data_IF_510646805525
#
_entry.id   IF_510646805525
#
_cell.length_a   1.000
_cell.length_b   1.000
_cell.length_c   1.000
_cell.angle_alpha   90.00
_cell.angle_beta   90.00
_cell.angle_gamma   90.00
#
_symmetry.space_group_name_H-M   'P 1'
#
loop_
_entity.id
_entity.type
_entity.pdbx_description
1 polymer ?
#
# COMPACT_ATOMS: atom_id res chain seq x y z
N UNK A 1 -29.11 -51.77 43.72
CA UNK A 1 -29.36 -50.78 44.49
C UNK A 1 -27.89 -50.27 44.28
N UNK A 2 -27.84 -48.76 43.88
CA UNK A 2 -28.79 -47.51 42.92
C UNK A 2 -28.20 -47.04 42.39
N UNK A 3 -29.16 -46.34 41.68
CA UNK A 3 -29.10 -45.39 40.21
C UNK A 3 -28.41 -44.03 40.80
N UNK A 4 -27.77 -43.80 40.11
CA UNK A 4 -27.59 -41.87 40.04
C UNK A 4 -26.46 -41.86 38.69
N UNK A 5 -27.03 -41.09 37.44
CA UNK A 5 -27.38 -39.92 37.34
C UNK A 5 -26.46 -39.05 36.55
N UNK A 6 -25.80 -39.22 34.93
CA UNK A 6 -25.65 -38.33 34.88
C UNK A 6 -25.64 -36.57 34.84
N UNK A 7 -24.63 -35.58 34.48
CA UNK A 7 -25.03 -34.31 34.25
C UNK A 7 -24.73 -34.34 33.02
N UNK A 8 -25.34 -34.25 31.82
CA UNK A 8 -25.16 -33.69 30.42
C UNK A 8 -24.46 -32.41 30.42
N UNK A 9 -23.31 -32.38 29.99
CA UNK A 9 -22.65 -30.82 29.25
C UNK A 9 -23.15 -30.53 28.21
N UNK A 10 -23.95 -30.16 27.79
CA UNK A 10 -24.00 -29.50 26.45
C UNK A 10 -22.78 -28.80 25.92
N UNK A 11 -22.15 -28.60 25.59
CA UNK A 11 -21.39 -27.67 25.09
C UNK A 11 -21.76 -27.10 23.65
N UNK A 12 -22.64 -25.92 23.86
CA UNK A 12 -23.16 -25.72 22.66
C UNK A 12 -21.92 -25.14 21.82
N UNK A 13 -21.22 -25.00 20.66
CA UNK A 13 -20.29 -24.95 19.64
C UNK A 13 -21.28 -23.62 19.27
N UNK A 14 -20.69 -22.19 19.65
CA UNK A 14 -20.78 -20.82 19.17
C UNK A 14 -19.95 -21.01 18.39
N UNK A 15 -20.47 -21.22 16.57
CA UNK A 15 -19.54 -21.10 15.46
C UNK A 15 -20.20 -19.36 15.38
N UNK A 16 -19.66 -18.51 16.16
CA UNK A 16 -19.65 -16.89 15.74
C UNK A 16 -18.24 -16.68 15.02
N UNK A 17 -18.24 -16.34 13.85
CA UNK A 17 -17.24 -15.66 13.56
C UNK A 17 -16.26 -15.94 11.75
N UNK A 18 -17.02 -15.47 11.06
CA UNK A 18 -17.36 -16.29 9.73
C UNK A 18 -17.30 -15.76 8.28
N UNK A 19 -17.72 -14.71 8.59
CA UNK A 19 -18.00 -13.48 7.20
C UNK A 19 -17.72 -12.43 6.74
N UNK A 20 -16.89 -11.57 7.84
CA UNK A 20 -15.55 -10.89 7.41
C UNK A 20 -14.64 -11.16 6.95
N UNK A 21 -13.86 -12.33 6.70
CA UNK A 21 -13.30 -12.94 5.55
C UNK A 21 -13.36 -12.66 3.87
N UNK A 22 -14.65 -13.14 3.29
CA UNK A 22 -15.12 -13.03 2.26
C UNK A 22 -14.69 -11.70 1.42
N UNK A 23 -15.53 -10.52 1.80
CA UNK A 23 -15.65 -9.41 1.42
C UNK A 23 -14.28 -8.91 1.48
N UNK A 24 -13.44 -9.08 2.30
CA UNK A 24 -11.67 -8.45 2.49
C UNK A 24 -11.35 -9.29 1.01
N UNK A 25 -11.32 -10.89 1.35
CA UNK A 25 -10.50 -11.80 0.20
C UNK A 25 -10.89 -11.12 -1.13
N UNK A 26 -12.09 -11.05 -1.59
CA UNK A 26 -12.90 -10.64 -2.95
C UNK A 26 -12.39 -9.33 -3.32
N UNK A 27 -12.03 -8.07 -1.96
CA UNK A 27 -11.71 -7.11 -3.15
C UNK A 27 -10.20 -6.92 -3.16
N UNK A 28 -9.63 -8.08 -2.36
CA UNK A 28 -8.13 -8.50 -2.69
C UNK A 28 -7.71 -8.75 -4.06
N UNK A 29 -9.03 -9.50 -4.53
CA UNK A 29 -8.83 -10.31 -5.47
C UNK A 29 -8.93 -9.27 -6.70
N UNK A 30 -9.94 -8.31 -6.49
CA UNK A 30 -9.72 -7.09 -7.75
C UNK A 30 -8.37 -6.02 -7.75
N UNK A 31 -7.46 -6.35 -6.98
CA UNK A 31 -5.84 -5.86 -7.41
C UNK A 31 -5.59 -6.67 -8.36
N UNK A 32 -6.00 -8.13 -9.01
CA UNK A 32 -5.32 -8.49 -10.05
C UNK A 32 -5.75 -7.87 -10.98
N UNK A 33 -4.21 -7.23 -11.94
CA UNK A 33 -3.85 -7.41 -13.33
C UNK A 33 -3.11 -6.40 -13.22
N UNK A 34 -3.36 -5.49 -14.39
CA UNK A 34 -2.22 -4.29 -15.45
C UNK A 34 -3.16 -3.56 -15.07
N UNK A 35 -2.57 -2.50 -14.62
CA UNK A 35 -2.94 -0.65 -14.47
C UNK A 35 -2.03 -0.04 -15.16
N UNK A 36 -2.92 1.00 -15.60
CA UNK A 36 -2.19 2.56 -16.68
C UNK A 36 -2.57 3.10 -15.82
N UNK A 37 -1.76 4.58 -15.52
CA UNK A 37 -1.70 5.64 -14.56
C UNK A 37 -2.78 6.34 -15.83
N UNK A 38 -3.61 7.02 -14.84
CA UNK A 38 -4.84 7.37 -15.30
C UNK A 38 -4.89 8.80 -14.65
N UNK A 39 -3.75 9.36 -13.84
CA UNK A 39 -3.78 10.75 -12.95
C UNK A 39 -4.32 11.79 -13.62
N UNK A 40 -5.09 12.74 -13.12
CA UNK A 40 -5.40 14.06 -13.53
C UNK A 40 -4.32 15.30 -13.22
N UNK A 41 -5.01 16.21 -14.22
CA UNK A 41 -4.04 17.47 -13.99
C UNK A 41 -3.95 18.13 -12.23
N UNK A 42 -5.11 17.61 -12.04
CA UNK A 42 -5.41 17.98 -10.42
C UNK A 42 -4.85 16.91 -9.62
N UNK A 43 -4.68 15.38 -9.37
CA UNK A 43 -3.37 15.14 -8.80
C UNK A 43 -2.44 14.83 -8.95
N UNK A 44 -1.66 15.76 -10.37
CA UNK A 44 -1.02 16.10 -10.44
C UNK A 44 -0.63 17.32 -9.53
N UNK A 45 -1.34 18.47 -9.74
CA UNK A 45 -1.19 19.86 -8.87
C UNK A 45 -0.86 19.36 -7.89
N UNK A 46 -1.99 18.96 -6.69
CA UNK A 46 -1.89 18.00 -5.43
C UNK A 46 -0.80 17.34 -5.16
N UNK A 47 -0.11 16.79 -5.45
CA UNK A 47 1.32 16.45 -5.25
C UNK A 47 2.19 17.54 -5.34
N UNK A 48 2.57 18.14 -6.55
CA UNK A 48 3.34 19.34 -6.29
C UNK A 48 3.09 20.24 -4.75
N UNK A 49 1.84 20.59 -4.87
CA UNK A 49 1.34 21.54 -3.74
C UNK A 49 1.69 20.92 -2.48
N UNK A 50 1.81 19.31 -2.49
CA UNK A 50 2.46 18.83 -0.96
C UNK A 50 4.11 18.64 -1.30
N UNK A 51 4.50 18.96 -1.87
CA UNK A 51 6.03 19.24 -2.35
C UNK A 51 6.20 20.18 -1.95
N UNK A 52 5.90 21.48 -2.01
CA UNK A 52 6.10 22.78 -1.88
C UNK A 52 5.58 22.97 -0.15
N UNK A 53 4.41 22.73 0.01
CA UNK A 53 4.40 22.48 1.61
C UNK A 53 5.48 21.77 2.34
N UNK A 54 6.00 20.46 2.01
CA UNK A 54 7.18 19.41 2.73
C UNK A 54 8.11 20.28 2.75
N UNK A 55 8.72 21.05 1.89
CA UNK A 55 9.88 21.86 1.50
C UNK A 55 10.07 23.25 2.01
N UNK A 56 9.16 23.72 2.50
CA UNK A 56 8.81 24.92 2.87
C UNK A 56 10.03 25.48 3.94
N UNK A 57 9.86 24.66 5.10
CA UNK A 57 10.62 24.41 6.03
C UNK A 57 12.24 24.39 6.10
N UNK A 58 12.45 24.02 5.19
CA UNK A 58 13.36 23.54 4.76
C UNK A 58 14.53 25.50 4.39
N UNK A 59 15.85 25.53 4.63
CA UNK A 59 16.40 26.54 3.93
C UNK A 59 16.38 26.56 2.86
N UNK A 60 16.09 27.95 2.47
CA UNK A 60 16.25 28.65 1.01
C UNK A 60 16.74 28.01 -0.22
N UNK A 61 17.73 28.19 0.32
CA UNK A 61 19.12 27.41 -0.72
C UNK A 61 18.94 25.96 -0.85
N UNK A 62 18.40 25.06 -0.01
CA UNK A 62 18.17 23.70 -0.08
C UNK A 62 16.69 23.45 -0.98
N UNK A 63 15.58 24.20 -0.68
CA UNK A 63 14.28 24.06 -1.31
C UNK A 63 14.33 23.53 -2.84
N UNK A 64 15.01 24.13 -3.47
CA UNK A 64 14.99 23.80 -4.71
C UNK A 64 15.16 22.76 -5.31
N UNK A 65 16.93 22.01 -5.06
CA UNK A 65 16.70 20.49 -4.70
C UNK A 65 16.18 19.75 -3.95
N UNK A 66 15.42 19.89 -2.95
CA UNK A 66 14.70 19.20 -2.10
C UNK A 66 13.44 18.54 -3.19
N UNK A 67 12.57 19.47 -3.61
CA UNK A 67 11.91 19.69 -4.80
C UNK A 67 11.90 19.19 -5.63
N UNK A 68 13.31 19.09 -7.02
CA UNK A 68 13.52 18.21 -7.70
C UNK A 68 13.26 17.02 -7.43
N UNK A 69 13.97 16.64 -6.42
CA UNK A 69 14.44 15.11 -5.91
C UNK A 69 12.97 14.25 -5.63
N UNK A 70 12.13 15.27 -4.43
CA UNK A 70 10.96 14.97 -4.54
C UNK A 70 10.31 14.68 -5.79
N UNK A 71 10.19 15.26 -6.57
CA UNK A 71 9.28 15.49 -7.74
C UNK A 71 10.02 14.17 -8.70
N UNK A 72 11.06 13.63 -8.40
CA UNK A 72 11.78 12.25 -9.29
C UNK A 72 10.86 11.27 -8.58
N UNK A 73 11.23 11.16 -6.99
CA UNK A 73 11.02 9.79 -6.30
C UNK A 73 9.37 9.68 -5.85
N UNK A 74 8.41 10.65 -6.17
CA UNK A 74 6.93 10.63 -5.90
C UNK A 74 6.06 10.68 -7.25
N UNK A 75 7.32 10.42 -8.59
CA UNK A 75 6.62 10.32 -10.13
C UNK A 75 5.94 9.06 -9.70
N UNK A 76 4.69 8.76 -9.88
CA UNK A 76 3.82 7.49 -10.16
C UNK A 76 4.84 6.76 -11.66
N UNK A 77 5.21 5.81 -11.40
CA UNK A 77 5.05 4.56 -12.65
C UNK A 77 3.85 4.58 -13.45
N UNK A 78 4.14 4.54 -14.84
CA UNK A 78 3.21 5.01 -15.98
C UNK A 78 2.50 3.21 -15.92
N UNK A 79 2.90 2.55 -15.64
CA UNK A 79 2.20 0.96 -15.79
C UNK A 79 2.55 0.28 -14.24
N UNK A 80 2.07 -0.44 -13.71
CA UNK A 80 1.87 -1.72 -12.58
C UNK A 80 0.84 -2.54 -13.02
N UNK A 81 2.23 -3.86 -12.62
CA UNK A 81 1.40 -5.08 -12.82
C UNK A 81 1.18 -5.69 -10.71
N UNK A 82 0.27 -6.03 -10.80
CA UNK A 82 -0.27 -6.68 -9.30
C UNK A 82 -0.98 -8.14 -9.53
N UNK A 83 -0.07 -9.00 -9.16
CA UNK A 83 -0.61 -9.99 -8.57
C UNK A 83 -0.61 -10.60 -7.60
N UNK A 84 -2.17 -11.14 -7.36
CA UNK A 84 -2.46 -11.81 -5.61
C UNK A 84 -2.45 -13.33 -5.30
N UNK A 85 -2.03 -14.19 -5.12
CA UNK A 85 -2.55 -15.51 -4.80
C UNK A 85 -2.38 -15.96 -3.50
N UNK A 86 -3.88 -15.79 -2.82
CA UNK A 86 -3.77 -15.96 -2.06
C UNK A 86 -3.27 -14.51 -0.54
N UNK A 87 -2.21 -14.65 -0.06
CA UNK A 87 -1.28 -13.67 1.08
C UNK A 87 0.07 -13.59 0.09
N UNK A 88 -0.12 -14.54 -0.75
CA UNK A 88 1.76 -13.66 -1.97
C UNK A 88 0.70 -12.83 -2.93
N UNK A 89 1.64 -11.66 -2.80
CA UNK A 89 1.54 -10.26 -4.21
C UNK A 89 2.88 -10.26 -4.92
N UNK A 90 2.90 -10.42 -5.99
CA UNK A 90 3.60 -10.00 -6.72
C UNK A 90 3.78 -8.45 -7.25
N UNK A 91 4.34 -7.52 -7.17
CA UNK A 91 4.32 -6.17 -7.53
C UNK A 91 5.25 -5.85 -8.57
N UNK A 92 4.85 -5.75 -10.16
CA UNK A 92 6.01 -5.35 -10.97
C UNK A 92 5.59 -3.57 -11.33
N UNK A 93 6.52 -2.72 -11.20
CA UNK A 93 6.68 -1.62 -11.67
C UNK A 93 8.45 -0.82 -11.86
N UNK A 94 8.03 0.11 -12.38
CA UNK A 94 9.69 0.84 -12.58
C UNK A 94 10.40 -0.26 -13.11
N UNK A 95 10.16 -1.47 -13.85
CA UNK A 95 11.12 -2.30 -14.67
C UNK A 95 11.34 -3.08 -13.48
N UNK A 96 11.11 -3.23 -12.01
CA UNK A 96 11.23 -4.26 -10.55
C UNK A 96 10.01 -4.44 -10.42
N UNK A 97 10.08 -6.12 -9.97
CA UNK A 97 9.08 -6.82 -9.98
C UNK A 97 9.95 -7.38 -8.24
N UNK A 98 8.98 -7.11 -7.00
CA UNK A 98 8.68 -7.32 -6.06
C UNK A 98 7.75 -8.03 -5.45
N UNK A 99 8.38 -9.21 -4.90
CA UNK A 99 7.78 -10.86 -4.07
C UNK A 99 7.20 -10.35 -2.63
N UNK A 100 5.97 -10.46 -1.99
CA UNK A 100 5.65 -9.87 -0.75
C UNK A 100 4.41 -10.99 -0.13
N UNK A 101 4.47 -11.26 1.30
CA UNK A 101 3.51 -11.87 1.55
C UNK A 101 2.79 -10.88 2.75
N UNK A 102 1.38 -11.18 2.88
CA UNK A 102 0.44 -10.24 3.31
C UNK A 102 0.86 -10.86 4.79
N UNK A 103 1.10 -9.67 5.94
CA UNK A 103 1.54 -9.76 7.52
C UNK A 103 3.02 -10.69 7.79
N UNK A 104 3.35 -11.06 6.55
CA UNK A 104 5.29 -11.60 6.49
C UNK A 104 5.89 -10.72 7.04
N UNK A 105 7.17 -11.27 6.97
CA UNK A 105 8.39 -10.44 7.53
C UNK A 105 8.67 -9.36 6.24
N UNK A 106 9.46 -8.06 6.66
CA UNK A 106 9.95 -7.03 5.65
C UNK A 106 10.69 -7.77 4.62
N UNK A 107 10.96 -7.82 3.62
CA UNK A 107 11.74 -8.05 2.48
C UNK A 107 12.73 -7.21 2.19
N UNK A 108 14.38 -7.73 1.71
CA UNK A 108 15.14 -6.36 0.89
C UNK A 108 14.35 -5.88 -0.12
N UNK A 109 14.44 -5.23 -0.47
CA UNK A 109 14.35 -4.53 -1.92
C UNK A 109 15.29 -3.63 -2.15
N UNK A 110 15.49 -3.61 -3.24
CA UNK A 110 16.31 -2.16 -3.89
C UNK A 110 15.67 -1.47 -4.86
N UNK A 111 15.55 0.03 -4.64
CA UNK A 111 14.92 1.12 -5.89
C UNK A 111 15.90 2.04 -5.72
N UNK A 112 16.32 2.64 -7.12
CA UNK A 112 16.97 3.38 -7.87
C UNK A 112 18.42 3.72 -7.36
N UNK A 113 19.11 2.22 -7.34
CA UNK A 113 20.10 1.77 -7.01
C UNK A 113 20.54 2.06 -4.94
N UNK A 114 19.15 2.50 -4.02
CA UNK A 114 19.18 2.25 -2.82
C UNK A 114 18.58 1.42 -2.36
N UNK A 115 19.03 0.09 -1.80
CA UNK A 115 18.45 -0.94 -0.70
C UNK A 115 17.79 0.01 0.42
N UNK A 116 16.48 -1.21 0.99
CA UNK A 116 15.27 -0.75 1.83
C UNK A 116 15.09 -2.44 1.79
N UNK A 117 13.86 -1.78 2.68
CA UNK A 117 12.83 -3.13 3.19
C UNK A 117 11.79 -2.62 2.15
N UNK A 118 10.93 -3.46 2.12
CA UNK A 118 9.28 -3.62 1.43
C UNK A 118 8.71 -4.58 2.55
N UNK A 119 7.22 -4.36 3.24
CA UNK A 119 6.49 -5.44 4.03
C UNK A 119 5.34 -5.10 3.28
N UNK A 120 4.27 -5.83 3.49
CA UNK A 120 2.97 -6.12 2.90
C UNK A 120 2.27 -6.11 4.33
N UNK A 121 0.74 -5.14 4.39
CA UNK A 121 -0.19 -5.62 5.46
C UNK A 121 -1.11 -5.22 4.95
N UNK A 122 -2.37 -5.78 5.93
CA UNK A 122 -3.95 -5.72 5.67
C UNK A 122 -4.27 -4.64 7.02
N UNK A 123 -5.17 -3.94 6.46
CA UNK A 123 -5.68 -2.47 6.74
C UNK A 123 -6.89 -1.76 6.37
N UNK A 124 -7.89 -2.07 7.36
CA UNK A 124 -9.15 -2.13 6.81
C UNK A 124 -9.83 -2.50 5.52
N UNK A 125 -9.21 -3.39 5.09
CA UNK A 125 -9.66 -4.77 3.95
C UNK A 125 -8.74 -4.06 2.63
N UNK A 126 -7.45 -3.17 3.33
CA UNK A 126 -6.90 -2.58 1.67
C UNK A 126 -5.67 -3.48 2.02
N UNK A 127 -5.06 -3.28 0.80
CA UNK A 127 -3.79 -3.86 0.87
C UNK A 127 -2.45 -2.65 0.88
N UNK A 128 -1.91 -2.47 2.28
CA UNK A 128 -0.91 -1.32 2.53
C UNK A 128 0.51 -1.80 2.30
N UNK A 129 1.05 -1.56 1.73
CA UNK A 129 2.97 -1.64 1.11
C UNK A 129 3.36 -0.58 2.10
N UNK A 130 4.46 -0.84 2.98
CA UNK A 130 5.44 0.31 3.28
C UNK A 130 6.47 -0.22 3.15
N UNK A 131 7.47 0.76 2.63
CA UNK A 131 8.87 0.51 2.05
C UNK A 131 9.62 1.75 3.24
N UNK A 132 10.88 1.12 3.44
CA UNK A 132 11.73 1.56 4.63
C UNK A 132 13.11 1.65 3.58
N UNK A 133 13.70 2.91 4.08
CA UNK A 133 15.08 2.45 3.33
C UNK A 133 16.01 3.70 4.65
N UNK A 134 17.16 3.74 4.47
CA UNK A 134 18.22 4.40 5.53
C UNK A 134 17.69 6.28 5.36
N UNK A 135 17.18 6.49 4.71
CA UNK A 135 16.71 7.97 4.68
C UNK A 135 15.75 8.45 4.94
N UNK A 136 14.65 7.78 4.61
CA UNK A 136 13.11 7.50 4.15
C UNK A 136 11.90 6.86 4.05
N UNK A 137 10.93 6.52 3.88
CA UNK A 137 9.93 5.36 4.00
C UNK A 137 8.45 6.37 3.08
N UNK A 138 8.07 4.74 2.64
CA UNK A 138 6.64 5.25 1.39
C UNK A 138 6.40 4.41 2.07
N UNK A 139 4.79 4.65 2.22
CA UNK A 139 3.60 4.01 2.94
C UNK A 139 2.53 4.41 0.98
N UNK A 140 2.04 2.82 0.80
CA UNK A 140 1.15 2.77 -0.07
C UNK A 140 -0.34 2.12 0.32
N UNK A 141 -1.25 2.56 -0.01
CA UNK A 141 -2.57 1.91 -0.20
C UNK A 141 -3.35 1.85 -0.85
N UNK A 142 -3.77 0.74 -1.28
CA UNK A 142 -4.08 0.13 -2.42
C UNK A 142 -5.60 0.06 -2.69
N UNK A 143 -6.63 0.51 -3.37
CA UNK A 143 -7.93 0.67 -3.57
C UNK A 143 -8.58 0.57 -4.50
N UNK A 144 -8.89 -0.72 -4.44
CA UNK A 144 -9.11 -1.20 -5.85
C UNK A 144 -10.84 -0.71 -6.13
N UNK A 145 -11.79 -0.29 -7.06
CA UNK A 145 -13.04 -0.22 -7.35
C UNK A 145 -13.83 -1.63 -7.25
N UNK A 146 -14.95 -1.33 -6.75
CA UNK A 146 -15.80 -2.56 -6.70
C UNK A 146 -15.90 -3.60 -8.52
N UNK A 147 -16.12 -2.52 -9.14
CA UNK A 147 -15.69 -3.05 -10.46
C UNK A 147 -14.35 -3.52 -11.22
N UNK A 148 -13.22 -3.49 -10.54
CA UNK A 148 -12.13 -3.61 -10.76
C UNK A 148 -11.70 -2.83 -11.77
N UNK A 149 -11.96 -1.28 -12.69
CA UNK A 149 -11.80 -0.95 -13.16
C UNK A 149 -10.79 0.32 -13.15
N UNK A 150 -10.90 0.27 -12.06
CA UNK A 150 -9.85 1.95 -11.30
C UNK A 150 -9.30 1.33 -10.10
N UNK A 151 -8.43 1.74 -10.05
CA UNK A 151 -7.10 1.49 -8.76
C UNK A 151 -6.46 3.21 -8.16
N UNK A 152 -6.97 3.57 -6.76
CA UNK A 152 -6.50 4.55 -6.63
C UNK A 152 -5.23 4.14 -4.85
N UNK A 153 -4.34 4.68 -5.46
CA UNK A 153 -3.11 4.97 -4.49
C UNK A 153 -3.38 5.70 -3.56
N UNK A 154 -3.15 5.82 -2.68
CA UNK A 154 -2.97 6.72 -1.37
C UNK A 154 -1.22 6.58 -0.96
N UNK A 155 -0.79 7.68 -1.25
CA UNK A 155 0.85 7.41 -0.60
C UNK A 155 1.01 8.49 0.18
N UNK A 156 1.97 8.31 1.31
CA UNK A 156 2.75 8.74 1.96
C UNK A 156 4.12 8.45 2.03
N UNK A 157 4.73 9.64 1.48
CA UNK A 157 6.29 9.85 1.49
C UNK A 157 7.20 10.80 2.86
N UNK A 158 7.90 10.06 3.07
CA UNK A 158 8.66 10.61 4.34
C UNK A 158 10.34 10.62 4.09
N UNK A 159 10.84 11.13 4.41
CA UNK A 159 12.41 11.40 4.78
C UNK A 159 12.80 12.07 6.03
N UNK A 160 13.85 12.18 6.49
CA UNK A 160 14.65 12.69 7.68
C UNK A 160 14.58 14.07 7.66
N UNK A 161 14.82 14.89 6.39
CA UNK A 161 15.07 16.05 6.97
C UNK A 161 13.90 16.57 6.15
N UNK A 162 12.55 16.27 6.63
CA UNK A 162 11.38 17.41 5.81
C UNK A 162 10.70 16.97 7.30
N UNK A 163 10.28 18.20 7.62
CA UNK A 163 9.13 17.77 9.15
C UNK A 163 8.06 17.73 8.48
N UNK A 164 7.62 17.46 7.34
CA UNK A 164 6.24 17.42 6.88
C UNK A 164 6.14 16.72 5.85
N UNK A 165 5.65 14.90 5.82
CA UNK A 165 5.43 14.26 5.10
C UNK A 165 4.79 14.57 3.71
N UNK A 166 5.12 14.42 2.44
CA UNK A 166 4.40 14.27 1.08
C UNK A 166 3.57 13.26 0.86
N UNK A 167 2.01 14.04 0.87
CA UNK A 167 0.91 12.62 0.89
C UNK A 167 0.42 13.34 -0.63
N UNK A 168 -0.03 12.19 -0.83
CA UNK A 168 -1.00 12.27 -2.60
C UNK A 168 -1.40 11.14 -2.94
N UNK A 169 -2.35 11.76 -3.63
CA UNK A 169 -3.58 10.55 -4.32
C UNK A 169 -3.13 10.08 -5.72
N UNK A 170 -3.03 8.60 -6.56
CA UNK A 170 -2.93 8.72 -7.80
C UNK A 170 -3.75 7.69 -8.68
N UNK A 171 -4.75 8.14 -9.50
CA UNK A 171 -5.74 7.20 -10.06
C UNK A 171 -4.74 6.45 -11.27
N UNK A 172 -5.33 4.81 -11.32
CA UNK A 172 -4.84 4.16 -12.15
C UNK A 172 -5.79 3.34 -13.13
N UNK A 173 -6.45 2.96 -14.14
CA UNK A 173 -7.50 2.51 -14.58
C UNK A 173 -6.77 1.06 -15.54
N UNK A 174 -7.52 -0.35 -15.33
CA UNK A 174 -6.88 -1.48 -15.80
C UNK A 174 -7.01 -1.34 -17.14
N UNK A 175 -5.79 -2.31 -17.99
CA UNK A 175 -5.25 -2.07 -19.09
C UNK A 175 -5.57 -3.71 -19.83
#
# INVERSE_FOLDING_TARGET
MTRHALPFFLFVLVIAGGVASSAAQAQYGLLNGRWKLASSSAETAERRAAIETATRDLPSFMQSRARERLEERTTPPKKVRIVVAGDHIELTGRGQTVFLEVGGPAVPVESEGRRGSARATRQNGNLVITMEGDNGGRTTTYRPSEDAQRLVLDVQFTAQRLSTPVRYRVTYKRS
#
